data_IF_888633868559
#
_entry.id   IF_888633868559
#
_cell.length_a   1.000
_cell.length_b   1.000
_cell.length_c   1.000
_cell.angle_alpha   90.00
_cell.angle_beta   90.00
_cell.angle_gamma   90.00
#
_symmetry.space_group_name_H-M   'P 1'
#
loop_
_entity.id
_entity.type
_entity.pdbx_description
1 polymer ?
#
# COMPACT_ATOMS: atom_id res chain seq x y z
N UNK A 1 -23.43 -0.60 11.19
CA UNK A 1 -22.46 -0.96 12.15
C UNK A 1 -21.31 -1.20 11.73
N UNK A 2 -21.42 -2.04 9.97
CA UNK A 2 -20.13 -2.09 9.29
C UNK A 2 -19.32 -0.97 8.81
N UNK A 3 -19.79 0.40 9.24
CA UNK A 3 -19.62 1.53 8.02
C UNK A 3 -18.64 2.02 8.41
N UNK A 4 -17.70 1.86 9.34
CA UNK A 4 -16.07 2.37 9.43
C UNK A 4 -14.70 1.20 8.86
N UNK A 5 -15.29 0.31 8.24
CA UNK A 5 -14.12 -0.98 7.67
C UNK A 5 -14.06 -0.11 6.74
N UNK A 6 -12.57 0.52 6.35
CA UNK A 6 -12.10 0.57 5.40
C UNK A 6 -11.51 -0.40 4.45
N UNK A 7 -11.70 -1.57 4.21
CA UNK A 7 -11.37 -2.90 3.75
C UNK A 7 -9.85 -2.73 2.92
N UNK A 8 -9.90 -1.70 2.16
CA UNK A 8 -9.06 -1.26 0.94
C UNK A 8 -7.80 -1.06 1.56
N UNK A 9 -8.06 0.21 2.68
CA UNK A 9 -6.55 0.30 3.21
C UNK A 9 -5.97 -0.98 4.19
N UNK A 10 -7.54 -1.97 4.83
CA UNK A 10 -6.57 -2.57 5.18
C UNK A 10 -6.15 -3.46 4.97
N UNK A 11 -6.54 -4.11 3.46
CA UNK A 11 -6.08 -5.60 2.74
C UNK A 11 -4.62 -4.86 2.54
N UNK A 12 -4.41 -3.42 2.07
CA UNK A 12 -2.94 -2.92 1.58
C UNK A 12 -1.96 -2.74 2.93
N UNK A 13 -2.14 -2.49 4.34
CA UNK A 13 -1.61 -2.82 5.35
C UNK A 13 -1.23 -4.39 5.89
N UNK A 14 -2.40 -5.15 5.37
CA UNK A 14 -1.63 -6.78 5.73
C UNK A 14 -1.07 -7.14 4.57
N UNK A 15 -0.77 -6.68 3.48
CA UNK A 15 0.04 -7.27 2.49
C UNK A 15 1.53 -6.75 2.74
N UNK A 16 1.39 -4.93 2.53
CA UNK A 16 2.61 -4.58 3.53
C UNK A 16 3.40 -5.22 4.53
N UNK A 17 2.87 -5.64 5.57
CA UNK A 17 3.27 -6.49 7.08
C UNK A 17 3.97 -7.14 6.74
N UNK A 18 3.32 -8.44 6.07
CA UNK A 18 3.27 -9.78 5.55
C UNK A 18 4.48 -9.88 4.40
N UNK A 19 4.70 -8.73 3.39
CA UNK A 19 5.44 -9.22 2.32
C UNK A 19 6.75 -8.60 2.90
N UNK A 20 6.60 -7.66 4.22
CA UNK A 20 8.28 -7.17 4.87
C UNK A 20 8.70 -8.41 5.68
N UNK A 21 8.05 -9.06 6.36
CA UNK A 21 8.08 -10.26 7.48
C UNK A 21 8.49 -11.35 6.65
N UNK A 22 7.64 -11.68 5.90
CA UNK A 22 8.09 -12.81 4.40
C UNK A 22 9.02 -13.13 3.60
N UNK A 23 9.46 -11.49 2.92
CA UNK A 23 10.21 -11.48 2.11
C UNK A 23 9.58 -10.93 0.52
N UNK A 24 9.63 -10.28 -0.36
CA UNK A 24 9.23 -9.53 -1.49
C UNK A 24 8.92 -10.75 -2.66
N UNK A 25 9.58 -11.80 -2.49
CA UNK A 25 9.29 -12.91 -3.34
C UNK A 25 8.03 -13.62 -3.07
N UNK A 26 7.40 -13.62 -1.53
CA UNK A 26 6.16 -13.82 -1.24
C UNK A 26 5.43 -13.11 -1.34
N UNK A 27 5.06 -12.36 -2.02
CA UNK A 27 4.09 -11.16 -2.29
C UNK A 27 2.73 -11.87 -2.64
N UNK A 28 2.76 -12.57 -3.77
CA UNK A 28 1.73 -13.11 -3.70
C UNK A 28 0.81 -13.78 -2.51
N UNK A 29 1.60 -14.20 -2.25
CA UNK A 29 1.04 -15.24 -1.16
C UNK A 29 0.84 -14.40 0.08
N UNK A 30 1.41 -13.40 0.30
CA UNK A 30 0.72 -12.24 1.26
C UNK A 30 -0.52 -11.34 0.72
N UNK A 31 -0.37 -11.50 -0.40
CA UNK A 31 -1.98 -10.97 -0.84
C UNK A 31 -3.00 -11.72 -0.40
N UNK A 32 -2.89 -13.36 -1.40
CA UNK A 32 -4.06 -14.15 -0.61
C UNK A 32 -4.26 -14.63 0.57
N UNK A 33 -3.40 -14.18 1.71
CA UNK A 33 -3.53 -14.86 2.70
C UNK A 33 -4.30 -13.43 2.81
N UNK A 34 -4.39 -12.15 3.12
CA UNK A 34 -4.77 -10.95 3.49
C UNK A 34 -6.33 -10.99 2.96
N UNK A 35 -6.58 -11.86 1.43
CA UNK A 35 -7.64 -11.71 0.97
C UNK A 35 -8.43 -12.69 1.87
N UNK A 36 -8.11 -14.32 2.58
CA UNK A 36 -8.50 -14.91 3.09
C UNK A 36 -9.13 -14.15 4.35
N UNK A 37 -8.08 -13.55 5.11
CA UNK A 37 -8.06 -12.76 6.54
C UNK A 37 -9.31 -11.96 6.28
N UNK A 38 -9.57 -11.32 5.10
CA UNK A 38 -10.45 -10.09 5.15
C UNK A 38 -12.01 -11.22 4.68
N UNK A 39 -11.80 -12.01 3.98
CA UNK A 39 -13.21 -12.93 4.09
C UNK A 39 -13.53 -13.65 5.13
N UNK A 40 -12.43 -14.12 5.83
CA UNK A 40 -12.85 -14.53 7.61
C UNK A 40 -13.58 -13.46 8.52
N UNK A 41 -12.91 -12.10 8.30
CA UNK A 41 -13.67 -10.92 8.95
C UNK A 41 -15.16 -10.91 8.52
N UNK A 42 -15.52 -10.69 6.89
CA UNK A 42 -16.59 -10.77 6.95
C UNK A 42 -18.08 -10.92 6.46
N UNK A 43 -17.55 -12.67 7.17
CA UNK A 43 -17.92 -13.61 7.49
C UNK A 43 -18.29 -14.30 9.04
N UNK A 44 -17.27 -13.62 9.82
CA UNK A 44 -17.42 -14.09 11.93
C UNK A 44 -17.63 -12.32 12.16
N UNK A 45 -17.86 -11.20 11.69
CA UNK A 45 -18.28 -10.33 12.27
C UNK A 45 -19.61 -9.96 12.38
N UNK A 46 -20.43 -9.99 11.32
CA UNK A 46 -21.87 -10.07 11.18
C UNK A 46 -22.59 -10.65 12.84
N UNK A 47 -22.03 -11.80 12.72
CA UNK A 47 -22.80 -13.12 14.05
C UNK A 47 -21.62 -12.87 15.36
N UNK A 48 -20.39 -12.06 15.67
CA UNK A 48 -19.50 -12.07 16.59
C UNK A 48 -19.25 -10.62 17.11
N UNK A 49 -19.79 -9.56 16.06
CA UNK A 49 -19.31 -8.00 16.34
C UNK A 49 -18.26 -7.85 16.11
N UNK A 50 -17.56 -6.79 15.38
CA UNK A 50 -15.74 -6.17 15.01
C UNK A 50 -15.26 -6.58 16.46
N UNK A 51 -14.05 -6.98 16.52
CA UNK A 51 -13.32 -7.06 17.78
C UNK A 51 -12.57 -5.47 17.52
N UNK A 52 -12.21 -5.22 19.64
CA UNK A 52 -11.84 -4.12 19.69
C UNK A 52 -10.01 -3.38 19.33
N UNK A 53 -10.08 -4.33 18.48
CA UNK A 53 -8.42 -4.43 17.50
C UNK A 53 -8.55 -4.60 16.26
N UNK A 54 -9.82 -4.24 15.09
CA UNK A 54 -9.77 -5.10 14.14
C UNK A 54 -8.20 -5.02 13.07
N UNK A 55 -7.69 -4.20 13.21
CA UNK A 55 -6.75 -4.34 11.93
C UNK A 55 -5.28 -5.23 12.75
N UNK A 56 -5.02 -5.38 14.20
CA UNK A 56 -4.23 -6.67 14.53
C UNK A 56 -5.37 -7.82 14.46
N UNK A 57 -5.96 -8.07 14.39
CA UNK A 57 -6.85 -8.98 14.20
C UNK A 57 -6.72 -10.13 13.24
N UNK A 58 -6.81 -8.92 11.97
CA UNK A 58 -6.92 -9.49 10.61
C UNK A 58 -5.55 -9.45 9.90
N UNK A 59 -4.27 -8.69 10.43
CA UNK A 59 -2.54 -9.14 10.42
C UNK A 59 -2.70 -10.77 11.02
N UNK A 60 -3.41 -10.88 12.57
CA UNK A 60 -2.99 -12.22 13.03
C UNK A 60 -3.55 -13.26 12.10
N UNK A 61 -4.76 -13.36 11.56
CA UNK A 61 -5.33 -13.87 10.84
C UNK A 61 -4.57 -14.11 9.22
N UNK A 62 -3.88 -13.74 8.57
CA UNK A 62 -3.16 -13.73 7.61
C UNK A 62 -2.35 -13.98 7.64
N UNK A 63 -1.17 -13.71 8.58
CA UNK A 63 -0.39 -14.31 9.19
C UNK A 63 -0.27 -15.66 9.48
N UNK A 64 -1.17 -16.83 9.98
CA UNK A 64 -1.56 -18.01 10.29
C UNK A 64 -1.76 -18.46 9.14
N UNK A 65 -2.64 -17.84 8.20
CA UNK A 65 -3.02 -18.17 6.80
C UNK A 65 -1.65 -18.40 6.08
N UNK A 66 -0.71 -17.43 5.85
CA UNK A 66 0.47 -17.35 5.20
C UNK A 66 1.22 -18.61 5.55
N UNK A 67 1.52 -18.80 7.07
CA UNK A 67 2.04 -20.27 7.25
C UNK A 67 1.55 -21.58 6.94
N UNK A 68 0.25 -21.18 7.25
CA UNK A 68 -0.15 -22.86 6.53
C UNK A 68 0.16 -22.92 5.01
N UNK A 69 0.05 -22.32 4.40
CA UNK A 69 0.02 -22.12 2.80
C UNK A 69 1.92 -22.04 2.93
N UNK A 70 2.84 -21.63 3.54
CA UNK A 70 3.85 -22.38 3.13
C UNK A 70 4.37 -23.67 3.76
N UNK A 71 3.73 -24.31 4.43
CA UNK A 71 3.93 -25.24 5.33
C UNK A 71 3.35 -26.48 4.19
N UNK A 72 1.90 -26.12 3.51
CA UNK A 72 1.21 -26.71 2.32
C UNK A 72 2.57 -26.69 1.22
N UNK A 73 2.87 -25.60 0.41
CA UNK A 73 3.86 -25.90 -0.86
C UNK A 73 4.80 -26.55 -0.23
N UNK A 74 5.77 -26.32 1.18
CA UNK A 74 6.78 -27.55 0.95
C UNK A 74 6.11 -29.03 1.51
N UNK A 75 5.01 -29.47 1.81
CA UNK A 75 4.88 -30.99 1.83
C UNK A 75 4.47 -31.34 0.53
N UNK A 76 3.98 -30.61 -0.53
CA UNK A 76 3.83 -30.64 -1.88
C UNK A 76 5.17 -31.50 -2.69
N UNK A 77 6.24 -30.28 -2.31
CA UNK A 77 7.63 -30.57 -2.50
C UNK A 77 8.38 -31.67 -2.39
N UNK A 78 8.14 -31.99 -1.10
CA UNK A 78 8.66 -33.54 -0.36
C UNK A 78 8.03 -34.13 -0.93
N UNK A 79 6.48 -34.00 -1.22
CA UNK A 79 5.84 -35.42 -1.49
C UNK A 79 5.86 -35.60 -3.24
N UNK A 80 6.25 -34.65 -4.22
CA UNK A 80 6.84 -34.97 -5.68
C UNK A 80 8.11 -35.72 -5.88
N UNK A 81 8.05 -37.17 -5.95
CA UNK A 81 9.23 -37.64 -6.51
C UNK A 81 9.94 -37.18 -7.53
N UNK A 82 11.04 -36.97 -7.15
CA UNK A 82 12.25 -36.16 -8.26
C UNK A 82 12.13 -36.74 -9.31
N UNK A 83 11.30 -35.54 -10.44
CA UNK A 83 11.89 -35.98 -12.03
C UNK A 83 12.81 -34.75 -11.98
N UNK A 84 13.64 -35.09 -12.34
CA UNK A 84 14.58 -34.91 -13.36
C UNK A 84 15.03 -33.41 -13.48
N UNK A 85 14.73 -32.03 -12.96
CA UNK A 85 14.73 -30.89 -13.46
C UNK A 85 14.65 -30.26 -12.56
N UNK A 86 15.92 -29.64 -11.78
CA UNK A 86 15.92 -28.60 -11.04
C UNK A 86 15.27 -26.89 -10.44
N UNK A 87 14.25 -27.35 -10.01
CA UNK A 87 13.11 -26.25 -9.74
C UNK A 87 14.05 -25.88 -8.60
N UNK A 88 14.85 -24.60 -8.50
CA UNK A 88 15.92 -24.22 -7.33
C UNK A 88 15.34 -24.36 -6.17
N UNK A 89 15.83 -24.90 -5.32
CA UNK A 89 15.13 -25.18 -3.90
C UNK A 89 15.24 -24.04 -2.85
N UNK A 90 13.83 -24.13 -2.88
CA UNK A 90 12.88 -22.85 -1.87
C UNK A 90 13.95 -22.71 -1.09
N UNK A 91 14.78 -21.71 -0.63
CA UNK A 91 15.60 -21.63 0.32
C UNK A 91 14.79 -21.91 1.52
N UNK A 92 15.73 -22.93 2.97
CA UNK A 92 15.04 -23.20 4.16
C UNK A 92 14.73 -21.53 4.80
N UNK A 93 15.69 -20.51 4.41
CA UNK A 93 15.42 -19.58 5.27
C UNK A 93 14.20 -18.92 5.84
N UNK A 94 13.58 -18.91 4.68
CA UNK A 94 11.95 -18.17 4.48
C UNK A 94 11.23 -18.95 5.84
N UNK A 95 10.86 -19.99 5.42
CA UNK A 95 10.57 -21.34 6.66
C UNK A 95 11.24 -21.29 7.68
N UNK A 96 12.60 -21.25 7.77
CA UNK A 96 13.01 -21.12 9.34
C UNK A 96 12.70 -19.91 9.77
N UNK A 97 12.82 -18.36 9.31
CA UNK A 97 12.37 -17.44 9.92
C UNK A 97 10.58 -17.39 10.09
N UNK A 98 9.61 -17.76 9.42
CA UNK A 98 8.58 -18.38 9.84
C UNK A 98 8.39 -19.59 10.96
N UNK A 99 9.33 -20.41 10.98
CA UNK A 99 9.66 -21.64 12.16
C UNK A 99 9.72 -20.87 13.60
N UNK A 100 10.86 -19.96 13.16
CA UNK A 100 11.49 -19.00 14.69
C UNK A 100 10.78 -18.21 14.81
N UNK A 101 9.76 -17.77 14.17
CA UNK A 101 8.69 -16.89 14.60
C UNK A 101 7.41 -17.63 15.01
N UNK A 102 7.21 -18.82 14.79
CA UNK A 102 6.27 -19.64 14.86
C UNK A 102 6.97 -20.99 15.98
N UNK A 103 6.87 -20.96 17.45
CA UNK A 103 6.85 -21.28 18.59
C UNK A 103 5.94 -22.07 18.42
N UNK A 104 5.38 -23.83 19.36
CA UNK A 104 4.22 -23.99 18.72
C UNK A 104 3.16 -23.19 19.95
N UNK A 105 2.63 -22.51 19.94
CA UNK A 105 1.62 -22.24 20.84
C UNK A 105 2.55 -21.12 21.65
N UNK A 106 3.04 -20.52 21.51
CA UNK A 106 3.48 -19.25 22.03
C UNK A 106 2.48 -17.66 22.23
N UNK A 107 2.09 -17.25 22.71
CA UNK A 107 1.52 -15.85 22.67
C UNK A 107 2.17 -14.76 22.66
N UNK A 108 3.58 -15.11 23.58
CA UNK A 108 4.80 -14.54 23.80
C UNK A 108 5.43 -14.16 22.26
N UNK A 109 5.63 -15.70 21.74
CA UNK A 109 6.58 -15.33 20.03
C UNK A 109 5.67 -14.31 19.23
N UNK A 110 4.42 -14.20 18.88
CA UNK A 110 3.81 -13.39 18.43
C UNK A 110 4.15 -12.02 18.97
N UNK A 111 4.00 -11.81 20.54
CA UNK A 111 4.86 -9.68 20.42
C UNK A 111 6.35 -10.33 20.86
N UNK A 112 7.29 -11.15 20.89
CA UNK A 112 8.62 -11.15 19.90
C UNK A 112 8.82 -10.25 18.59
N UNK A 113 7.66 -10.64 17.42
CA UNK A 113 8.11 -10.22 16.56
C UNK A 113 6.86 -8.53 16.33
N UNK A 114 7.00 -7.96 17.50
CA UNK A 114 6.34 -6.03 17.75
C UNK A 114 8.36 -5.76 17.81
N UNK A 115 8.68 -5.85 16.81
CA UNK A 115 9.29 -4.57 16.96
C UNK A 115 8.83 -3.63 16.60
N UNK A 116 8.02 -3.35 17.79
CA UNK A 116 7.47 -2.08 18.61
C UNK A 116 8.38 -1.02 18.09
N UNK A 117 9.06 -0.79 17.23
CA UNK A 117 10.00 0.13 16.62
C UNK A 117 10.02 0.67 15.58
N UNK A 118 9.23 0.00 14.41
CA UNK A 118 9.08 0.71 12.87
C UNK A 118 7.30 0.47 13.29
N UNK A 119 7.12 2.07 12.66
CA UNK A 119 5.63 2.58 12.51
C UNK A 119 5.11 1.54 11.58
N UNK A 120 3.77 1.27 11.63
CA UNK A 120 3.11 0.64 10.51
C UNK A 120 3.14 1.47 9.07
N UNK A 121 3.04 2.46 9.29
CA UNK A 121 3.73 3.65 8.05
C UNK A 121 4.65 3.42 7.03
N UNK A 122 5.92 2.60 7.66
CA UNK A 122 7.44 2.62 7.57
C UNK A 122 6.78 1.42 6.36
N UNK A 123 6.18 0.37 6.99
CA UNK A 123 5.87 -0.87 5.61
C UNK A 123 5.30 -0.75 4.71
N UNK A 124 4.27 0.36 5.09
CA UNK A 124 3.30 0.75 3.40
C UNK A 124 4.49 1.78 2.59
N UNK A 125 5.03 2.63 3.05
CA UNK A 125 6.20 3.27 2.61
C UNK A 125 7.49 2.59 1.67
N UNK A 126 7.56 1.07 2.82
CA UNK A 126 8.84 0.41 1.93
C UNK A 126 8.61 -0.45 1.37
N UNK A 127 7.06 -0.52 0.78
CA UNK A 127 6.49 -0.99 0.11
C UNK A 127 6.16 -0.14 -1.23
N UNK A 128 5.97 0.77 -1.41
CA UNK A 128 5.49 1.81 -2.51
C UNK A 128 6.95 2.00 -3.60
N UNK A 129 8.41 1.74 -2.14
CA UNK A 129 9.75 1.81 -2.79
C UNK A 129 9.66 0.64 -3.30
N UNK A 130 9.89 -0.80 -3.23
CA UNK A 130 9.32 -1.85 -3.56
C UNK A 130 9.27 -1.93 -4.96
N UNK A 131 7.63 -1.57 -4.88
CA UNK A 131 6.94 -1.53 -6.20
C UNK A 131 7.50 -0.68 -7.18
N UNK A 132 8.27 0.48 -6.73
CA UNK A 132 8.80 1.42 -7.41
C UNK A 132 9.99 1.25 -8.37
N UNK A 133 10.53 -0.05 -8.19
CA UNK A 133 11.46 -0.60 -8.68
C UNK A 133 12.27 -0.31 -10.13
N UNK A 134 13.08 0.10 -10.58
CA UNK A 134 13.33 0.63 -12.04
C UNK A 134 13.16 -0.62 -13.17
N UNK A 135 13.80 -1.67 -12.56
CA UNK A 135 13.05 -3.16 -13.73
C UNK A 135 11.56 -3.04 -14.28
N UNK A 136 10.78 -2.17 -13.38
CA UNK A 136 9.37 -2.11 -13.48
C UNK A 136 9.24 -1.06 -14.61
N UNK A 137 8.92 -1.20 -16.13
CA UNK A 137 7.91 -0.09 -16.54
C UNK A 137 7.21 0.84 -15.83
N UNK A 138 7.05 2.48 -15.52
CA UNK A 138 6.96 3.42 -15.37
C UNK A 138 5.19 3.03 -15.17
N UNK A 139 4.73 2.29 -15.94
CA UNK A 139 3.16 2.25 -16.03
C UNK A 139 2.92 0.65 -15.16
N UNK A 140 3.98 0.24 -15.34
CA UNK A 140 3.59 -1.36 -13.73
C UNK A 140 4.13 -0.32 -12.77
N UNK A 141 4.94 0.13 -11.99
CA UNK A 141 5.07 0.63 -10.88
C UNK A 141 3.59 1.43 -10.45
N UNK A 142 3.27 2.17 -11.34
CA UNK A 142 1.84 3.12 -10.94
C UNK A 142 0.78 1.92 -10.64
N UNK A 143 0.72 0.98 -11.40
CA UNK A 143 -0.32 -0.11 -11.82
C UNK A 143 0.11 -0.90 -10.20
N UNK A 144 0.64 -1.37 -10.12
CA UNK A 144 1.03 -2.26 -8.58
C UNK A 144 1.04 -1.27 -7.95
N UNK A 145 1.66 -0.38 -7.71
CA UNK A 145 1.27 0.29 -6.02
C UNK A 145 0.16 0.83 -5.75
N UNK A 146 -0.38 0.94 -6.47
CA UNK A 146 -2.06 1.23 -6.79
C UNK A 146 -2.71 -0.06 -6.09
N UNK A 147 -2.35 -0.83 -6.78
CA UNK A 147 -2.91 -2.51 -6.60
C UNK A 147 -2.43 -2.94 -4.94
N UNK A 148 -0.89 -2.54 -4.60
CA UNK A 148 -0.56 -3.39 -3.44
C UNK A 148 -0.75 -2.27 -1.92
N UNK A 149 -0.43 -1.17 -2.55
CA UNK A 149 -0.28 -0.33 -1.30
C UNK A 149 -1.83 0.57 -1.10
N UNK A 150 -2.67 0.75 -2.34
CA UNK A 150 -3.83 1.40 -2.46
C UNK A 150 -4.56 1.11 -2.12
N UNK A 151 -4.66 -0.76 -2.68
CA UNK A 151 -5.59 -1.56 -2.14
C UNK A 151 -6.47 -1.70 -3.34
N UNK A 152 -6.18 -0.65 -4.41
CA UNK A 152 -7.07 -0.54 -5.87
C UNK A 152 -7.73 -1.87 -5.97
N UNK A 153 -8.66 -2.34 -6.76
CA UNK A 153 -9.20 -3.21 -7.80
C UNK A 153 -8.83 -2.91 -8.93
N UNK A 154 -8.63 -3.99 -9.81
CA UNK A 154 -8.42 -4.47 -11.01
C UNK A 154 -9.15 -3.52 -12.35
N UNK A 155 -10.17 -3.19 -11.91
CA UNK A 155 -11.55 -2.07 -12.78
C UNK A 155 -11.17 -1.21 -12.75
N UNK A 156 -10.69 -0.73 -11.39
CA UNK A 156 -10.60 0.88 -10.82
C UNK A 156 -9.36 1.20 -11.53
N UNK A 157 -8.28 0.13 -11.51
CA UNK A 157 -7.11 -0.04 -12.09
C UNK A 157 -7.13 0.80 -13.41
N UNK A 158 -7.85 -0.54 -14.41
CA UNK A 158 -8.25 -0.21 -15.52
C UNK A 158 -8.92 0.99 -16.24
N UNK A 159 -9.75 1.17 -15.43
CA UNK A 159 -10.81 2.45 -15.73
C UNK A 159 -9.25 3.67 -15.77
N UNK A 160 -8.43 4.01 -14.65
CA UNK A 160 -7.67 5.21 -14.51
C UNK A 160 -6.40 4.90 -15.68
N UNK A 161 -6.25 4.03 -16.05
CA UNK A 161 -5.32 3.66 -17.06
C UNK A 161 -5.76 3.65 -19.16
N UNK A 162 -7.39 4.03 -18.81
CA UNK A 162 -7.96 3.66 -19.79
C UNK A 162 -7.86 2.14 -20.50
N UNK A 163 -7.62 1.11 -20.39
CA UNK A 163 -7.16 0.11 -20.24
C UNK A 163 -8.23 -1.35 -20.42
N UNK A 164 -8.29 -2.47 -20.50
CA UNK A 164 -9.07 -3.61 -20.57
C UNK A 164 -8.29 -4.30 -19.15
N UNK A 165 -9.31 -4.51 -18.33
CA UNK A 165 -8.75 -5.34 -17.41
C UNK A 165 -7.96 -6.59 -17.28
N UNK A 166 -8.51 -7.13 -18.17
CA UNK A 166 -7.36 -8.36 -18.58
C UNK A 166 -5.97 -7.62 -18.98
N UNK A 167 -5.53 -6.69 -19.67
CA UNK A 167 -4.44 -5.77 -19.59
C UNK A 167 -3.78 -5.53 -18.38
N UNK A 168 -4.76 -4.80 -17.32
CA UNK A 168 -3.99 -4.55 -16.04
C UNK A 168 -3.98 -6.08 -15.09
N UNK A 169 -4.46 -6.98 -15.49
CA UNK A 169 -4.35 -8.58 -14.94
C UNK A 169 -3.08 -8.45 -15.31
N UNK A 170 -2.74 -8.88 -16.53
CA UNK A 170 -1.97 -9.58 -16.90
C UNK A 170 -0.63 -8.29 -16.79
N UNK A 171 -0.53 -7.16 -16.98
CA UNK A 171 0.58 -5.78 -16.29
C UNK A 171 0.79 -5.70 -14.73
N UNK A 172 -0.32 -6.78 -14.12
CA UNK A 172 0.24 -6.97 -12.95
C UNK A 172 1.20 -8.37 -12.59
N UNK A 173 0.46 -9.49 -12.84
CA UNK A 173 0.84 -10.68 -12.88
C UNK A 173 2.87 -10.45 -13.31
N UNK A 174 2.62 -9.96 -14.42
CA UNK A 174 4.15 -9.90 -14.80
C UNK A 174 5.37 -9.00 -14.26
N UNK A 175 4.51 -7.81 -13.57
CA UNK A 175 5.39 -6.57 -12.79
C UNK A 175 5.58 -7.71 -11.75
N UNK A 176 4.71 -8.74 -10.61
CA UNK A 176 5.16 -9.38 -9.40
C UNK A 176 6.08 -10.38 -10.10
N UNK A 177 5.41 -11.10 -11.15
CA UNK A 177 6.89 -11.75 -11.56
C UNK A 177 8.36 -11.52 -11.83
N UNK A 178 8.62 -10.35 -12.25
CA UNK A 178 9.64 -9.12 -12.71
C UNK A 178 10.42 -9.04 -11.43
N UNK A 179 9.39 -8.89 -10.02
CA UNK A 179 10.08 -7.99 -8.62
C UNK A 179 10.45 -9.75 -8.11
N UNK A 180 10.28 -10.48 -7.85
CA UNK A 180 10.21 -11.81 -7.29
C UNK A 180 11.49 -12.46 -7.90
N UNK A 181 11.68 -12.53 -9.72
CA UNK A 181 12.58 -12.68 -10.25
C UNK A 181 14.03 -12.45 -9.98
N UNK A 182 13.93 -11.41 -9.58
CA UNK A 182 15.59 -9.76 -9.34
C UNK A 182 15.61 -10.02 -8.02
N UNK A 183 14.72 -10.58 -7.37
CA UNK A 183 15.24 -10.91 -5.95
C UNK A 183 15.55 -9.12 -4.99
N UNK A 184 14.35 -8.68 -5.18
CA UNK A 184 14.40 -7.47 -4.86
C UNK A 184 14.34 -7.33 -3.07
N UNK A 185 15.37 -7.06 -2.15
CA UNK A 185 14.91 -6.53 -0.99
C UNK A 185 14.33 -5.66 -0.18
N UNK A 186 14.22 -5.38 1.27
CA UNK A 186 13.58 -3.65 1.76
C UNK A 186 15.14 -2.81 2.04
N UNK A 187 15.97 -3.85 2.27
CA UNK A 187 17.25 -3.22 2.31
C UNK A 187 17.39 -2.25 1.42
N UNK A 188 17.42 -1.04 1.42
CA UNK A 188 17.58 -0.47 0.19
C UNK A 188 18.78 0.75 0.43
N UNK A 189 20.08 0.92 -0.32
CA UNK A 189 20.60 1.95 -0.11
C UNK A 189 19.49 3.69 -0.63
N UNK A 190 20.93 4.19 -0.04
CA UNK A 190 19.93 5.78 -0.04
C UNK A 190 19.86 6.22 -1.79
N UNK A 191 21.02 5.55 -2.26
CA UNK A 191 20.74 5.72 -3.64
C UNK A 191 19.41 4.80 -4.28
N UNK A 192 19.06 3.82 -4.09
CA UNK A 192 18.15 3.22 -4.16
C UNK A 192 16.95 3.85 -4.09
N UNK A 193 16.69 4.40 -2.93
CA UNK A 193 15.66 5.62 -2.85
C UNK A 193 15.78 6.63 -3.57
N UNK A 194 16.90 7.36 -3.88
CA UNK A 194 16.96 8.57 -4.42
C UNK A 194 16.47 7.86 -6.50
N UNK A 195 16.79 6.61 -6.77
CA UNK A 195 16.30 6.85 -7.82
C UNK A 195 14.87 6.04 -8.30
N UNK A 196 14.18 5.55 -6.80
CA UNK A 196 12.88 5.43 -6.88
C UNK A 196 12.27 6.82 -6.59
N UNK A 197 12.70 7.49 -6.35
CA UNK A 197 11.65 8.86 -5.12
C UNK A 197 10.40 9.79 -6.48
N UNK A 198 11.18 9.68 -7.85
CA UNK A 198 10.24 10.12 -8.27
C UNK A 198 9.17 9.31 -8.84
N UNK A 199 9.33 8.00 -9.10
CA UNK A 199 8.42 7.40 -9.35
C UNK A 199 7.32 6.94 -7.97
N UNK A 200 7.93 7.18 -7.09
CA UNK A 200 6.34 7.00 -5.84
C UNK A 200 6.26 8.27 -5.72
N UNK A 201 6.55 9.69 -5.77
CA UNK A 201 6.05 10.74 -6.25
C UNK A 201 4.79 11.17 -7.17
N UNK A 202 5.50 10.54 -7.97
CA UNK A 202 4.01 10.25 -9.60
C UNK A 202 3.18 9.23 -9.00
N UNK A 203 3.10 8.09 -7.79
CA UNK A 203 1.98 7.43 -7.72
C UNK A 203 1.84 8.08 -6.76
N UNK A 204 1.87 8.80 -5.43
CA UNK A 204 1.13 9.87 -4.37
C UNK A 204 0.36 10.90 -5.26
N UNK A 205 0.90 11.41 -6.55
CA UNK A 205 0.19 12.43 -7.37
C UNK A 205 -1.42 11.75 -7.65
N UNK A 206 -1.16 11.06 -8.93
CA UNK A 206 -1.59 10.14 -9.05
C UNK A 206 -2.89 9.77 -7.96
N UNK A 207 -2.79 8.88 -7.17
CA UNK A 207 -3.18 8.54 -6.40
C UNK A 207 -4.22 9.76 -6.01
N UNK A 208 -3.38 11.38 -5.22
CA UNK A 208 -4.32 11.95 -4.94
C UNK A 208 -5.57 12.90 -5.46
N UNK A 209 -4.76 12.85 -7.00
CA UNK A 209 -5.74 13.12 -8.07
C UNK A 209 -6.86 12.17 -8.72
N UNK A 210 -6.89 10.93 -8.33
CA UNK A 210 -8.12 9.89 -8.59
C UNK A 210 -9.07 10.20 -7.49
N UNK A 211 -8.43 10.77 -6.12
CA UNK A 211 -9.36 10.89 -4.88
C UNK A 211 -9.78 12.75 -5.89
N UNK A 212 -9.12 13.41 -6.26
CA UNK A 212 -9.76 15.01 -6.50
C UNK A 212 -10.94 15.01 -7.66
N UNK A 213 -10.40 14.24 -8.46
CA UNK A 213 -11.59 14.39 -9.06
C UNK A 213 -11.49 12.51 -9.81
N UNK A 214 -12.56 11.95 -9.43
CA UNK A 214 -13.10 10.37 -9.32
C UNK A 214 -13.31 10.40 -10.84
N UNK A 215 -12.43 9.70 -11.88
CA UNK A 215 -13.06 9.52 -13.01
C UNK A 215 -14.15 8.45 -13.04
N UNK A 216 -14.05 7.00 -11.75
CA UNK A 216 -14.82 6.28 -11.92
C UNK A 216 -15.77 6.34 -10.49
N UNK A 217 -16.80 5.76 -10.47
CA UNK A 217 -17.56 5.00 -8.78
C UNK A 217 -18.57 5.95 -8.85
N UNK A 218 -19.22 5.86 -8.10
CA UNK A 218 -21.09 6.53 -7.64
C UNK A 218 -20.43 7.98 -6.95
N UNK A 219 -19.14 8.29 -6.75
CA UNK A 219 -18.65 9.68 -6.42
C UNK A 219 -17.99 10.25 -6.83
N UNK A 220 -18.04 11.58 -7.32
CA UNK A 220 -17.32 12.46 -8.11
C UNK A 220 -16.19 13.13 -7.45
N UNK A 221 -15.80 12.80 -5.78
CA UNK A 221 -14.99 13.04 -5.32
C UNK A 221 -14.71 11.86 -4.32
N UNK A 222 -13.61 11.15 -3.74
CA UNK A 222 -13.01 10.49 -3.36
C UNK A 222 -12.29 11.14 -1.80
N UNK A 223 -12.59 11.28 -1.17
CA UNK A 223 -11.80 12.57 -0.13
C UNK A 223 -10.67 11.60 0.56
N UNK A 224 -11.03 10.10 0.91
CA UNK A 224 -10.46 9.24 1.08
C UNK A 224 -8.98 8.63 0.89
N UNK A 225 -9.11 8.82 -0.36
CA UNK A 225 -8.23 9.04 -1.74
C UNK A 225 -6.72 10.22 -1.49
N UNK A 226 -7.85 11.03 -1.32
CA UNK A 226 -6.75 12.82 -1.46
C UNK A 226 -6.07 12.68 0.03
N UNK A 227 -6.80 11.41 1.36
CA UNK A 227 -6.42 12.29 2.46
C UNK A 227 -5.03 10.80 2.45
N UNK A 228 -5.10 10.06 1.93
CA UNK A 228 -3.98 9.06 1.79
C UNK A 228 -3.11 9.23 1.30
N UNK A 229 -3.26 9.73 0.17
CA UNK A 229 -2.29 10.42 -0.71
C UNK A 229 -1.08 11.69 0.42
N UNK A 230 -1.68 12.16 0.97
CA UNK A 230 -1.58 12.85 1.95
C UNK A 230 -0.89 12.68 2.99
N UNK A 231 -1.68 11.41 3.89
CA UNK A 231 -0.83 11.07 4.83
C UNK A 231 0.28 9.83 4.59
N UNK A 232 0.76 9.56 3.36
CA UNK A 232 1.54 9.00 2.60
C UNK A 232 2.84 10.06 2.07
N UNK A 233 2.70 10.98 1.82
CA UNK A 233 3.44 12.01 1.53
C UNK A 233 3.67 12.91 2.64
N UNK A 234 3.49 12.93 3.92
CA UNK A 234 3.45 13.59 5.30
C UNK A 234 4.54 12.43 5.48
N UNK A 235 4.09 11.23 5.71
CA UNK A 235 5.25 9.98 6.22
C UNK A 235 6.54 9.74 5.31
N UNK A 236 6.73 10.25 3.94
CA UNK A 236 7.70 10.47 3.44
C UNK A 236 8.40 11.28 3.68
N UNK A 237 7.85 12.60 3.68
CA UNK A 237 8.46 13.85 4.42
C UNK A 237 9.35 13.78 5.65
N UNK A 238 8.37 13.23 7.12
CA UNK A 238 8.82 12.94 8.08
C UNK A 238 10.26 11.54 8.00
N UNK A 239 10.26 10.88 7.22
CA UNK A 239 10.96 10.46 7.02
C UNK A 239 12.32 10.87 5.96
N UNK A 240 12.47 11.78 5.82
CA UNK A 240 13.67 12.55 4.66
C UNK A 240 14.42 12.13 4.73
N UNK A 241 15.16 12.13 6.08
CA UNK A 241 16.81 11.66 6.01
C UNK A 241 16.99 10.58 5.87
N UNK A 242 16.34 9.60 5.30
CA UNK A 242 16.83 8.24 4.95
C UNK A 242 16.78 8.11 3.10
N UNK A 243 15.40 9.24 2.84
CA UNK A 243 14.99 8.44 1.54
C UNK A 243 15.77 9.38 0.40
N UNK A 244 15.79 10.94 0.98
CA UNK A 244 16.47 12.12 0.08
C UNK A 244 17.14 12.69 0.16
N UNK A 245 18.22 12.83 -0.91
CA UNK A 245 18.75 14.41 -1.71
C UNK A 245 18.36 15.52 -1.07
N UNK A 246 19.00 16.34 -1.01
CA UNK A 246 18.38 17.62 -0.85
C UNK A 246 17.44 18.08 -2.11
N UNK A 247 17.71 17.81 -3.25
CA UNK A 247 16.52 18.25 -4.22
C UNK A 247 15.51 17.39 -4.19
N UNK A 248 15.40 16.03 -3.62
CA UNK A 248 14.18 15.01 -3.12
C UNK A 248 13.41 15.40 -2.37
N UNK A 249 14.21 16.29 -1.25
CA UNK A 249 13.33 16.99 -0.11
C UNK A 249 12.14 17.69 -0.59
N UNK A 250 13.04 18.77 -1.10
CA UNK A 250 11.98 19.80 -1.93
C UNK A 250 11.30 19.52 -3.15
N UNK A 251 11.51 18.17 -3.76
CA UNK A 251 9.87 17.73 -4.36
C UNK A 251 8.82 16.85 -3.51
N UNK A 252 9.10 16.57 -2.63
CA UNK A 252 8.13 15.75 -1.57
C UNK A 252 7.18 17.02 -1.11
N UNK A 253 7.82 18.11 -0.38
CA UNK A 253 7.98 19.05 0.00
C UNK A 253 6.22 19.75 -1.03
N UNK A 254 7.01 19.75 -2.20
CA UNK A 254 6.30 20.95 -3.37
C UNK A 254 4.97 20.05 -4.04
N UNK A 255 5.15 18.38 -3.59
CA UNK A 255 4.07 17.82 -3.84
C UNK A 255 2.94 17.96 -2.95
N UNK A 256 3.38 17.71 -1.43
CA UNK A 256 2.22 17.72 -0.32
C UNK A 256 2.41 19.36 -0.07
N UNK A 257 2.61 20.17 -0.33
CA UNK A 257 2.23 21.53 -1.10
C UNK A 257 0.46 22.31 -1.67
N UNK A 258 1.21 20.85 -2.55
CA UNK A 258 -0.02 21.23 -4.45
C UNK A 258 -0.98 19.84 -3.45
N UNK A 259 -0.56 19.43 -2.88
CA UNK A 259 -1.61 18.18 -2.59
C UNK A 259 -2.80 19.38 -0.95
N UNK A 260 -2.44 19.53 -0.18
CA UNK A 260 -2.94 20.50 0.95
C UNK A 260 -4.12 21.57 0.20
N UNK A 261 -2.77 22.24 -0.44
CA UNK A 261 -3.75 23.33 -0.78
C UNK A 261 -5.26 23.25 -1.70
N UNK A 262 -4.69 22.18 -2.63
CA UNK A 262 -5.96 21.87 -3.42
C UNK A 262 -7.32 20.67 -2.24
N UNK A 263 -6.48 20.17 -1.66
CA UNK A 263 -7.48 19.24 -0.49
C UNK A 263 -8.44 20.30 0.47
N UNK A 264 -7.75 21.32 1.03
CA UNK A 264 -8.29 22.26 1.45
C UNK A 264 -9.69 23.13 1.01
N UNK A 265 -9.91 22.46 -0.40
CA UNK A 265 -11.31 22.93 -0.78
C UNK A 265 -12.44 21.69 -0.98
N UNK A 266 -12.09 20.86 -0.53
CA UNK A 266 -12.91 19.49 -0.81
C UNK A 266 -14.13 19.10 -0.23
N UNK A 267 -13.97 20.02 1.07
CA UNK A 267 -15.60 20.16 1.68
C UNK A 267 -16.77 21.21 1.19
N UNK A 268 -15.85 21.80 0.13
CA UNK A 268 -16.51 23.31 -0.95
C UNK A 268 -16.96 22.72 -2.20
N UNK A 269 -16.32 21.45 -3.06
CA UNK A 269 -16.48 21.13 -3.90
C UNK A 269 -17.88 20.30 -4.50
N UNK A 270 -18.69 19.94 -3.69
CA UNK A 270 -19.80 19.43 -4.01
C UNK A 270 -21.29 19.93 -3.06
N UNK A 271 -21.64 20.65 -3.89
CA UNK A 271 -23.25 20.80 -3.49
C UNK A 271 -24.43 19.85 -3.02
N UNK A 272 -24.91 20.13 -2.56
CA UNK A 272 -26.35 19.31 -1.69
C UNK A 272 -26.65 18.00 -2.46
N UNK A 273 -26.82 18.28 -4.03
CA UNK A 273 -27.35 17.43 -5.31
C UNK A 273 -26.28 16.18 -5.37
N UNK A 274 -25.25 16.45 -5.08
CA UNK A 274 -24.02 15.80 -5.40
C UNK A 274 -23.22 16.05 -6.74
N UNK A 275 -23.45 17.24 -6.97
CA UNK A 275 -22.61 18.15 -8.12
C UNK A 275 -21.61 18.53 -7.92
N UNK A 276 -20.49 18.60 -8.66
CA UNK A 276 -19.32 19.54 -8.72
C UNK A 276 -19.88 20.77 -9.35
N UNK A 277 -18.77 21.91 -7.97
CA UNK A 277 -19.77 23.20 -7.64
C UNK A 277 -18.13 23.96 -9.24
N UNK A 278 -18.35 24.75 -9.31
CA UNK A 278 -17.86 25.60 -9.94
C UNK A 278 -16.51 26.56 -8.84
N UNK A 279 -15.55 27.19 -9.35
CA UNK A 279 -14.43 27.32 -8.17
C UNK A 279 -15.24 29.04 -7.85
N UNK A 280 -15.96 29.34 -8.67
CA UNK A 280 -17.12 30.76 -8.60
C UNK A 280 -17.90 30.58 -7.53
N UNK A 281 -18.58 29.50 -7.34
CA UNK A 281 -19.34 28.68 -6.47
C UNK A 281 -19.56 28.18 -5.23
N UNK A 282 -18.37 27.65 -5.12
CA UNK A 282 -17.56 27.36 -3.96
C UNK A 282 -18.06 27.96 -2.53
N UNK A 283 -18.44 27.67 -1.40
CA UNK A 283 -18.13 29.03 -0.37
C UNK A 283 -17.16 28.66 0.28
N UNK A 284 -16.26 29.91 0.22
CA UNK A 284 -15.09 29.55 1.31
C UNK A 284 -14.95 29.89 2.03
N UNK A 285 -16.20 30.28 2.75
CA UNK A 285 -15.69 29.60 4.19
C UNK A 285 -15.61 28.35 4.96
N UNK A 286 -16.52 26.98 4.02
CA UNK A 286 -15.94 25.68 4.01
C UNK A 286 -14.59 25.33 3.54
N UNK A 287 -13.61 25.93 3.35
CA UNK A 287 -12.17 25.90 3.07
C UNK A 287 -11.13 25.59 4.42
N UNK A 288 -10.42 24.02 4.44
CA UNK A 288 -10.18 23.77 5.60
C UNK A 288 -9.03 24.87 5.47
N UNK A 289 -8.82 25.69 6.55
CA UNK A 289 -7.45 26.25 6.78
C UNK A 289 -6.32 25.73 7.16
N UNK A 290 -6.78 24.27 8.39
CA UNK A 290 -5.64 23.88 8.58
C UNK A 290 -4.59 23.21 7.22
N UNK A 291 -5.68 22.38 6.61
CA UNK A 291 -4.83 22.40 5.04
C UNK A 291 -3.97 23.20 4.04
N UNK A 292 -4.65 24.31 4.43
CA UNK A 292 -3.89 25.97 3.58
C UNK A 292 -2.59 26.01 4.55
N UNK A 293 -2.90 26.03 6.02
CA UNK A 293 -1.73 26.39 6.54
C UNK A 293 -0.27 25.32 6.40
N UNK A 294 -1.09 24.17 6.80
CA UNK A 294 0.01 23.12 6.12
C UNK A 294 0.77 23.37 4.48
N UNK A 295 -0.55 23.27 3.81
CA UNK A 295 0.47 23.38 2.42
C UNK A 295 1.21 25.13 1.91
N UNK A 296 0.91 26.47 3.08
CA UNK A 296 1.72 27.41 2.79
C UNK A 296 3.24 26.38 3.85
N UNK A 297 3.11 25.70 4.60
CA UNK A 297 4.46 25.15 5.33
C UNK A 297 5.33 24.71 4.71
N UNK A 298 4.60 23.29 3.73
CA UNK A 298 5.59 22.72 2.71
C UNK A 298 6.36 23.27 1.52
N UNK A 299 4.84 24.39 0.92
CA UNK A 299 5.70 25.50 0.31
C UNK A 299 7.19 25.96 0.26
N UNK A 300 6.93 26.86 2.05
CA UNK A 300 8.26 27.50 1.95
C UNK A 300 9.21 26.45 2.41
N UNK A 301 8.91 24.97 2.65
CA UNK A 301 10.06 23.96 2.91
C UNK A 301 10.68 23.90 1.36
N UNK A 302 9.57 23.69 0.62
CA UNK A 302 10.58 23.23 -0.94
C UNK A 302 11.01 24.38 -1.59
N UNK A 303 11.00 25.52 -1.19
CA UNK A 303 11.57 26.86 -1.67
C UNK A 303 13.20 27.32 -0.97
N UNK A 304 13.27 26.09 0.05
CA UNK A 304 14.60 26.70 0.92
C UNK A 304 16.11 25.55 0.72
#
# INVERSE_FOLDING_TARGET
MIDDLNFQHDFAHIVATLTRILGPRHLSLAEEAAQDALVKALQLWPHQGTPANASAWLIQVAKNRALDLLRRQQRLIELEPSTGDRLPAMQPEAVATAAMIAGPGDPSAAARLRNETTPPDDDQLAMMFLACHPILPREARVALTLKIVCGFGVGEIAHAFLARDDAIAQRLVRAKRQLRDADVGFELTSADYAERLDSVLDVLYLLFNEGYAAHAGDRLVRSDLCREAIRLGDLLAEAGARFCTVNGAAAVHALLALMHLQAARLPARVGDDDVLLRLADQDRSLWDASSIARGLQHLDAAAS
#
